data_IF_710704785361
#
_entry.id   IF_710704785361
#
_cell.length_a   1.000
_cell.length_b   1.000
_cell.length_c   1.000
_cell.angle_alpha   90.00
_cell.angle_beta   90.00
_cell.angle_gamma   90.00
#
_symmetry.space_group_name_H-M   'P 1'
#
loop_
_entity.id
_entity.type
_entity.pdbx_description
1 polymer ?
#
# COMPACT_ATOMS: atom_id res chain seq x y z
N UNK A 1 -15.45 -6.10 54.59
CA UNK A 1 -15.94 -5.29 53.42
C UNK A 1 -15.43 -3.53 54.12
N UNK A 2 -14.71 -3.65 55.63
CA UNK A 2 -14.44 -1.98 56.00
C UNK A 2 -13.29 -1.84 55.34
N UNK A 3 -12.46 -3.01 55.66
CA UNK A 3 -10.82 -2.67 54.39
C UNK A 3 -10.70 -2.55 53.04
N UNK A 4 -11.90 -3.43 52.19
CA UNK A 4 -11.58 -3.44 51.03
C UNK A 4 -12.01 -1.81 50.53
N UNK A 5 -13.04 -0.62 51.51
CA UNK A 5 -13.30 0.63 51.06
C UNK A 5 -12.32 1.49 51.56
N UNK A 6 -11.51 1.04 52.93
CA UNK A 6 -10.79 2.07 53.05
C UNK A 6 -9.46 1.95 52.32
N UNK A 7 -9.19 0.94 51.34
CA UNK A 7 -8.08 0.50 50.40
C UNK A 7 -8.91 1.06 48.77
N UNK A 8 -9.76 1.21 48.84
CA UNK A 8 -10.48 2.02 47.63
C UNK A 8 -10.58 3.15 47.39
N UNK A 9 -10.87 4.03 49.08
CA UNK A 9 -10.76 5.36 49.56
C UNK A 9 -8.98 6.12 48.97
N UNK A 10 -7.97 5.07 49.86
CA UNK A 10 -6.88 5.38 49.63
C UNK A 10 -5.90 5.31 47.64
N UNK A 11 -7.29 4.34 47.26
CA UNK A 11 -6.62 4.56 45.79
C UNK A 11 -6.90 5.59 44.75
N UNK A 12 -7.98 6.06 45.46
CA UNK A 12 -9.01 7.34 44.45
C UNK A 12 -8.12 8.38 45.37
N UNK A 13 -8.03 8.75 46.62
CA UNK A 13 -7.28 9.78 47.16
C UNK A 13 -5.75 9.60 46.83
N UNK A 14 -4.98 9.27 46.46
CA UNK A 14 -3.38 8.79 45.77
C UNK A 14 -3.62 9.13 44.33
N UNK A 15 -4.96 9.76 43.49
CA UNK A 15 -4.89 10.02 42.15
C UNK A 15 -4.35 8.58 40.90
N UNK A 16 -4.21 7.79 42.17
CA UNK A 16 -3.41 6.37 40.94
C UNK A 16 -4.41 6.02 39.88
N UNK A 17 -6.00 5.80 40.20
CA UNK A 17 -6.81 5.51 39.33
C UNK A 17 -6.91 6.28 37.79
N UNK A 18 -6.93 7.98 38.04
CA UNK A 18 -6.31 8.70 37.11
C UNK A 18 -5.57 9.34 36.11
N UNK A 19 -4.15 8.30 37.03
CA UNK A 19 -3.07 8.23 36.28
C UNK A 19 -3.12 7.16 35.59
N UNK A 20 -3.60 6.14 35.94
CA UNK A 20 -3.76 4.64 35.08
C UNK A 20 -4.80 5.15 33.63
N UNK A 21 -5.98 6.01 34.06
CA UNK A 21 -7.08 6.52 32.88
C UNK A 21 -5.88 7.00 32.04
N UNK A 22 -5.06 8.26 32.35
CA UNK A 22 -4.41 8.94 31.13
C UNK A 22 -3.10 8.30 30.56
N UNK A 23 -2.75 7.34 31.56
CA UNK A 23 -1.63 6.22 30.71
C UNK A 23 -1.60 5.46 29.56
N UNK A 24 -3.61 5.15 30.12
CA UNK A 24 -4.31 4.13 28.62
C UNK A 24 -4.95 4.92 27.66
N UNK A 25 -4.96 6.48 27.83
CA UNK A 25 -5.49 7.33 27.06
C UNK A 25 -4.41 7.20 25.94
N UNK A 26 -3.06 7.52 26.66
CA UNK A 26 -2.02 7.89 26.02
C UNK A 26 -1.52 7.03 24.77
N UNK A 27 -1.54 5.47 25.99
CA UNK A 27 -1.15 4.87 25.32
C UNK A 27 -2.34 4.42 23.59
N UNK A 28 -3.11 4.61 23.80
CA UNK A 28 -4.44 4.36 22.91
C UNK A 28 -4.19 4.93 21.82
N UNK A 29 -4.36 6.34 21.96
CA UNK A 29 -3.34 7.71 20.98
C UNK A 29 -2.07 7.27 20.34
N UNK A 30 -0.92 6.93 21.29
CA UNK A 30 0.17 6.05 20.15
C UNK A 30 -0.36 5.29 19.50
N UNK A 31 -0.66 4.05 19.35
CA UNK A 31 -1.79 3.15 18.72
C UNK A 31 -2.30 3.36 17.47
N UNK A 32 -3.31 4.68 17.66
CA UNK A 32 -3.64 4.91 16.85
C UNK A 32 -2.72 5.59 15.99
N UNK A 33 -1.96 6.31 16.06
CA UNK A 33 -1.08 7.15 15.49
C UNK A 33 -0.32 5.99 14.67
N UNK A 34 0.40 5.59 15.22
CA UNK A 34 0.64 4.12 14.50
C UNK A 34 0.51 3.57 13.71
N UNK A 35 -1.11 3.12 13.98
CA UNK A 35 -1.62 2.56 13.10
C UNK A 35 -2.05 3.18 11.39
N UNK A 36 -2.65 4.19 12.16
CA UNK A 36 -2.64 5.79 10.65
C UNK A 36 -1.36 5.55 9.87
N UNK A 37 -0.19 5.89 10.62
CA UNK A 37 1.31 5.75 9.68
C UNK A 37 1.32 4.45 9.20
N UNK A 38 1.42 3.41 9.73
CA UNK A 38 1.49 2.17 9.18
C UNK A 38 0.55 1.57 7.97
N UNK A 39 -0.51 2.36 8.19
CA UNK A 39 -1.15 2.11 6.65
C UNK A 39 -0.98 2.91 5.76
N UNK A 40 -0.79 4.32 6.09
CA UNK A 40 -0.29 5.05 4.66
C UNK A 40 1.35 4.78 3.91
N UNK A 41 2.03 4.01 5.00
CA UNK A 41 3.16 3.31 4.41
C UNK A 41 2.93 2.22 3.70
N UNK A 42 1.78 1.28 4.08
CA UNK A 42 1.54 0.30 3.28
C UNK A 42 0.77 0.67 2.32
N UNK A 43 0.23 1.75 1.86
CA UNK A 43 -0.65 2.03 1.16
C UNK A 43 0.62 2.85 -0.02
N UNK A 44 1.30 3.59 0.29
CA UNK A 44 2.48 3.79 -0.62
C UNK A 44 3.13 2.61 -1.35
N UNK A 45 3.33 1.86 -0.72
CA UNK A 45 4.12 0.85 -1.14
C UNK A 45 3.29 0.47 -2.49
N UNK A 46 1.70 -0.06 -2.13
CA UNK A 46 1.04 -0.48 -3.19
C UNK A 46 0.52 0.19 -4.24
N UNK A 47 0.29 1.43 -4.26
CA UNK A 47 0.36 2.89 -4.88
C UNK A 47 1.68 2.87 -5.58
N UNK A 48 3.26 2.70 -5.31
CA UNK A 48 4.07 2.71 -6.28
C UNK A 48 4.17 0.63 -6.67
N UNK A 49 3.54 -0.01 -6.15
CA UNK A 49 3.48 -0.93 -6.98
C UNK A 49 2.51 -0.85 -7.94
N UNK A 50 1.51 -0.37 -8.04
CA UNK A 50 0.49 -0.14 -9.15
C UNK A 50 0.74 0.97 -10.26
N UNK A 51 1.34 2.11 -9.77
CA UNK A 51 2.58 2.29 -11.10
C UNK A 51 3.26 2.01 -11.72
N UNK A 52 4.13 1.47 -11.24
CA UNK A 52 5.42 0.63 -11.72
C UNK A 52 4.61 -0.88 -12.75
N UNK A 53 3.38 -1.57 -12.31
CA UNK A 53 2.80 -2.02 -13.27
C UNK A 53 2.04 -1.37 -14.58
N UNK A 54 1.34 -0.13 -14.30
CA UNK A 54 1.00 0.42 -15.36
C UNK A 54 1.97 1.13 -15.84
N UNK A 55 3.37 1.37 -15.71
CA UNK A 55 4.73 1.79 -16.43
C UNK A 55 5.12 0.89 -17.19
N UNK A 56 5.06 -0.79 -16.80
CA UNK A 56 5.38 -1.75 -17.72
C UNK A 56 4.54 -1.57 -18.62
N UNK A 57 2.93 -1.97 -18.44
CA UNK A 57 2.03 -2.17 -19.32
C UNK A 57 1.78 -0.87 -20.43
N UNK A 58 2.38 0.28 -20.17
CA UNK A 58 2.53 0.88 -21.07
C UNK A 58 3.55 1.25 -22.33
N UNK A 59 4.82 0.37 -21.62
CA UNK A 59 5.85 0.34 -22.29
C UNK A 59 5.70 -1.23 -23.31
N UNK A 60 4.91 -1.94 -22.83
CA UNK A 60 4.53 -3.44 -23.53
C UNK A 60 3.33 -3.18 -24.78
N UNK A 61 2.52 -1.66 -24.49
CA UNK A 61 1.46 -1.92 -24.95
C UNK A 61 2.16 -0.61 -26.51
N UNK A 62 3.19 0.13 -25.73
CA UNK A 62 4.05 0.70 -26.70
C UNK A 62 4.71 0.07 -28.16
N UNK A 63 5.56 -1.17 -27.35
CA UNK A 63 6.26 -2.03 -28.23
C UNK A 63 5.42 -3.05 -28.93
N UNK A 64 4.25 -2.94 -28.58
CA UNK A 64 2.81 -3.98 -29.71
C UNK A 64 2.58 -3.23 -30.55
N UNK A 65 2.17 -1.78 -30.24
CA UNK A 65 2.00 -0.97 -31.62
C UNK A 65 3.12 -0.61 -32.34
N UNK A 66 4.58 -0.62 -32.03
CA UNK A 66 5.55 -0.50 -32.92
C UNK A 66 5.69 -1.97 -33.68
N UNK A 67 5.47 -2.77 -33.20
CA UNK A 67 5.42 -4.30 -33.96
C UNK A 67 4.29 -4.60 -34.63
N UNK A 68 3.06 -3.68 -34.36
CA UNK A 68 1.84 -3.90 -35.47
C UNK A 68 1.91 -2.77 -36.66
N UNK A 69 3.08 -1.77 -36.43
CA UNK A 69 3.06 -1.11 -37.32
C UNK A 69 4.17 -1.33 -38.75
N UNK A 70 5.41 -1.96 -38.14
CA UNK A 70 6.04 -2.85 -38.98
C UNK A 70 5.53 -4.07 -39.86
N UNK A 71 4.98 -5.22 -39.03
CA UNK A 71 3.95 -6.16 -39.45
C UNK A 71 2.87 -5.11 -40.60
N UNK A 72 2.01 -4.28 -40.38
CA UNK A 72 1.36 -3.35 -41.41
C UNK A 72 2.26 -3.12 -42.56
N UNK A 73 3.55 -2.54 -42.36
CA UNK A 73 3.76 -2.49 -43.75
C UNK A 73 4.84 -3.50 -44.21
N UNK A 74 4.84 -4.31 -43.81
CA UNK A 74 5.51 -5.66 -44.47
C UNK A 74 3.98 -6.53 -45.15
N UNK A 75 3.21 -6.47 -44.50
CA UNK A 75 1.64 -6.69 -45.24
C UNK A 75 1.33 -5.69 -46.23
N UNK A 76 1.42 -4.79 -46.45
CA UNK A 76 1.33 -3.56 -47.75
C UNK A 76 2.42 -3.92 -48.70
N UNK A 77 3.42 -4.19 -48.30
CA UNK A 77 4.68 -4.79 -49.44
C UNK A 77 4.27 -6.23 -49.84
N UNK A 78 3.42 -6.81 -49.79
CA UNK A 78 3.40 -8.14 -49.86
C UNK A 78 4.29 -8.99 -49.45
N UNK A 79 5.24 -8.83 -48.87
CA UNK A 79 6.08 -9.87 -47.45
C UNK A 79 5.38 -10.32 -46.91
N UNK A 80 6.05 -11.92 -46.29
CA UNK A 80 5.71 -12.59 -45.63
C UNK A 80 5.97 -12.12 -43.91
N UNK A 81 5.22 -12.37 -43.30
CA UNK A 81 5.27 -11.94 -41.90
C UNK A 81 6.34 -13.15 -41.09
N UNK A 82 6.96 -13.12 -40.29
CA UNK A 82 8.14 -14.40 -39.52
C UNK A 82 6.95 -13.84 -37.81
N UNK A 83 6.48 -14.56 -37.94
CA UNK A 83 5.86 -14.27 -36.02
C UNK A 83 6.78 -14.36 -34.94
N UNK A 84 7.60 -15.79 -35.21
CA UNK A 84 8.73 -16.22 -33.80
C UNK A 84 9.51 -14.83 -33.86
N UNK A 85 10.27 -14.44 -34.87
CA UNK A 85 11.08 -13.28 -34.95
C UNK A 85 10.59 -11.58 -35.25
N UNK A 86 9.50 -11.65 -35.34
CA UNK A 86 8.79 -10.50 -35.07
C UNK A 86 9.10 -9.72 -36.62
N UNK A 87 9.96 -10.31 -37.42
CA UNK A 87 10.32 -9.46 -38.66
C UNK A 87 9.50 -10.02 -40.25
N UNK A 88 9.34 -9.14 -40.85
CA UNK A 88 9.31 -9.68 -42.45
C UNK A 88 10.36 -10.15 -43.40
N UNK A 89 9.76 -11.17 -44.33
CA UNK A 89 10.71 -11.55 -45.45
C UNK A 89 10.46 -11.79 -46.54
#
# INVERSE_FOLDING_TARGET
MIELRAVLAALQASGLVVKLIAAAIAALALLAVYGVWHHRVFQSGYDRALADIAAEDMRAIGKATELRDVWRDCRKRGGRWIQSEGRCA
#
